data_IF_264163311858
#
_entry.id   IF_264163311858
#
_cell.length_a   1.000
_cell.length_b   1.000
_cell.length_c   1.000
_cell.angle_alpha   90.00
_cell.angle_beta   90.00
_cell.angle_gamma   90.00
#
_symmetry.space_group_name_H-M   'P 1'
#
loop_
_entity.id
_entity.type
_entity.pdbx_description
1 polymer ?
#
# COMPACT_ATOMS: atom_id res chain seq x y z
N UNK A 1 -18.49 1.20 -11.97
CA UNK A 1 -18.19 2.41 -11.46
C UNK A 1 -17.10 3.13 -12.42
N UNK A 2 -18.13 4.41 -12.99
CA UNK A 2 -17.57 5.37 -14.06
C UNK A 2 -16.24 5.87 -13.79
N UNK A 3 -15.64 6.92 -15.16
CA UNK A 3 -14.59 7.71 -14.70
C UNK A 3 -15.01 8.81 -14.04
N UNK A 4 -15.76 9.58 -14.40
CA UNK A 4 -16.46 10.77 -13.39
C UNK A 4 -16.48 10.18 -11.39
N UNK A 5 -17.57 9.23 -11.12
CA UNK A 5 -17.88 8.36 -9.96
C UNK A 5 -16.44 8.28 -9.15
N UNK A 6 -14.97 8.02 -9.76
CA UNK A 6 -13.92 7.98 -9.57
C UNK A 6 -12.89 9.15 -9.70
N UNK A 7 -13.10 10.50 -10.30
CA UNK A 7 -12.84 11.64 -10.06
C UNK A 7 -13.50 12.42 -8.97
N UNK A 8 -14.76 12.24 -8.53
CA UNK A 8 -15.64 12.69 -7.40
C UNK A 8 -14.85 12.03 -6.38
N UNK A 9 -14.67 10.88 -6.16
CA UNK A 9 -14.18 10.36 -5.09
C UNK A 9 -12.53 10.41 -4.74
N UNK A 10 -11.96 10.58 -5.63
CA UNK A 10 -10.44 11.14 -5.68
C UNK A 10 -10.32 12.64 -5.61
N UNK A 11 -11.29 13.49 -5.51
CA UNK A 11 -11.58 15.07 -5.39
C UNK A 11 -10.21 15.69 -6.25
N UNK A 12 -10.77 15.04 -8.30
CA UNK A 12 -10.20 15.53 -9.60
C UNK A 12 -10.98 16.57 -10.11
N UNK A 13 -12.63 16.73 -9.09
CA UNK A 13 -13.52 17.19 -9.78
C UNK A 13 -13.35 18.86 -10.15
N UNK A 14 -13.18 20.16 -10.56
CA UNK A 14 -13.20 21.03 -10.54
C UNK A 14 -11.90 21.52 -10.17
N UNK A 15 -11.24 20.80 -10.74
CA UNK A 15 -9.55 21.21 -10.14
C UNK A 15 -8.94 21.60 -12.09
N UNK A 16 -8.22 22.57 -11.86
CA UNK A 16 -7.75 23.06 -13.26
C UNK A 16 -6.27 21.84 -13.70
N UNK A 17 -5.82 22.15 -14.75
CA UNK A 17 -5.12 20.62 -14.96
C UNK A 17 -3.75 20.58 -14.51
N UNK A 18 -3.32 21.89 -13.77
CA UNK A 18 -2.11 21.60 -12.76
C UNK A 18 -2.51 21.14 -11.93
N UNK A 19 -3.71 22.19 -10.78
CA UNK A 19 -3.86 21.59 -9.49
C UNK A 19 -4.17 19.72 -9.64
N UNK A 20 -4.72 19.08 -11.04
CA UNK A 20 -5.14 17.94 -11.12
C UNK A 20 -4.03 17.08 -11.07
N UNK A 21 -2.75 17.29 -11.64
CA UNK A 21 -1.57 16.78 -11.81
C UNK A 21 -1.21 16.40 -10.31
N UNK A 22 -1.13 18.11 -9.66
CA UNK A 22 -0.41 18.04 -8.13
C UNK A 22 -1.43 17.24 -7.36
N UNK A 23 -2.63 16.81 -7.39
CA UNK A 23 -3.52 15.87 -6.39
C UNK A 23 -3.01 14.56 -7.31
N UNK A 24 -2.91 14.01 -8.17
CA UNK A 24 -2.80 12.53 -8.95
C UNK A 24 -1.15 12.21 -8.02
N UNK A 25 -0.20 13.27 -8.37
CA UNK A 25 1.53 12.91 -7.47
C UNK A 25 0.97 12.60 -6.14
N UNK A 26 0.02 13.35 -5.38
CA UNK A 26 -0.02 13.69 -4.09
C UNK A 26 -0.48 12.12 -3.66
N UNK A 27 -1.55 11.71 -4.54
CA UNK A 27 -2.14 10.27 -4.01
C UNK A 27 -1.50 9.26 -4.11
N UNK A 28 -0.61 9.36 -5.29
CA UNK A 28 0.05 8.35 -5.90
C UNK A 28 1.29 8.35 -4.78
N UNK A 29 1.76 9.34 -4.47
CA UNK A 29 2.40 9.26 -3.07
C UNK A 29 2.70 8.28 -2.15
N UNK A 30 1.19 8.69 -1.41
CA UNK A 30 0.32 8.24 -0.39
C UNK A 30 0.35 6.70 -0.38
N UNK A 31 -0.11 6.75 -1.86
CA UNK A 31 -0.30 5.14 -2.13
C UNK A 31 0.95 4.32 -1.73
N UNK A 32 2.21 4.72 -2.49
CA UNK A 32 2.89 4.10 -2.58
C UNK A 32 4.22 4.00 -1.22
N UNK A 33 3.80 4.81 -0.23
CA UNK A 33 4.48 4.93 1.01
C UNK A 33 3.19 4.01 2.15
N UNK A 34 2.27 3.64 2.04
CA UNK A 34 1.31 2.73 2.44
C UNK A 34 1.67 1.31 2.05
N UNK A 35 1.95 1.25 0.58
CA UNK A 35 2.61 -0.23 -0.32
C UNK A 35 3.19 -0.60 0.57
N UNK A 36 4.41 0.22 0.30
CA UNK A 36 6.23 0.07 1.05
C UNK A 36 6.07 -0.25 2.87
N UNK A 37 5.04 0.49 3.45
CA UNK A 37 4.59 -0.50 4.43
C UNK A 37 4.35 -1.46 5.10
N UNK A 38 3.18 -1.70 3.94
CA UNK A 38 2.10 -3.08 4.15
C UNK A 38 3.50 -4.26 3.81
N UNK A 39 3.87 -3.98 2.33
CA UNK A 39 5.30 -5.26 2.45
C UNK A 39 6.56 -5.28 3.49
N UNK A 40 6.89 -4.46 4.38
CA UNK A 40 7.70 -4.18 4.88
C UNK A 40 7.19 -5.10 6.47
N UNK A 41 5.68 -4.61 6.65
CA UNK A 41 5.56 -5.75 8.11
C UNK A 41 4.57 -6.90 7.28
N UNK A 42 4.39 -7.03 6.24
CA UNK A 42 4.47 -8.68 6.32
C UNK A 42 6.00 -9.11 5.53
N UNK A 43 6.65 -8.96 5.38
CA UNK A 43 8.35 -8.98 5.33
C UNK A 43 8.76 -9.18 6.93
N UNK A 44 8.51 -8.54 7.50
CA UNK A 44 8.79 -8.76 8.84
C UNK A 44 7.91 -9.70 9.74
N UNK A 45 6.50 -10.01 9.32
CA UNK A 45 5.61 -11.45 10.09
C UNK A 45 6.56 -12.49 9.23
N UNK A 46 6.75 -12.41 8.09
CA UNK A 46 7.21 -13.94 7.39
C UNK A 46 8.88 -13.70 8.21
N UNK A 47 9.65 -13.20 8.26
CA UNK A 47 11.03 -13.03 9.07
C UNK A 47 10.52 -13.87 10.50
N UNK A 48 10.03 -13.43 11.31
CA UNK A 48 9.52 -13.93 12.40
C UNK A 48 8.87 -14.84 12.58
N UNK A 49 8.05 -15.07 11.75
CA UNK A 49 7.80 -16.58 11.81
C UNK A 49 8.91 -17.99 11.23
N UNK A 50 9.75 -17.77 10.78
CA UNK A 50 10.64 -18.57 10.45
C UNK A 50 11.53 -18.42 11.68
N UNK A 51 11.98 -17.76 12.34
CA UNK A 51 12.64 -17.86 13.77
C UNK A 51 12.05 -18.98 14.27
N UNK A 52 10.74 -18.70 14.94
CA UNK A 52 9.84 -19.45 15.36
C UNK A 52 8.94 -21.22 14.55
N UNK A 53 9.94 -21.85 13.76
CA UNK A 53 9.46 -22.27 13.51
C UNK A 53 10.47 -23.31 12.61
N UNK A 54 11.54 -24.01 13.28
CA UNK A 54 12.71 -25.14 12.41
C UNK A 54 13.30 -25.43 14.07
N UNK A 55 13.84 -26.89 14.41
CA UNK A 55 12.53 -27.78 14.69
C UNK A 55 13.40 -28.51 16.12
N UNK A 56 11.80 -28.99 16.81
CA UNK A 56 11.88 -30.07 17.78
C UNK A 56 11.02 -31.23 17.27
N UNK A 57 11.66 -32.20 16.45
CA UNK A 57 11.07 -33.45 16.89
C UNK A 57 12.23 -34.51 16.71
N UNK A 58 13.13 -35.15 17.20
CA UNK A 58 12.83 -36.51 17.50
C UNK A 58 13.82 -37.16 18.82
N UNK A 59 13.21 -38.04 19.43
CA UNK A 59 13.24 -38.69 20.83
C UNK A 59 14.48 -39.48 20.48
N UNK A 60 15.24 -39.63 21.74
CA UNK A 60 15.93 -41.16 21.85
C UNK A 60 16.05 -41.77 23.19
#
# INVERSE_FOLDING_TARGET
MSQEERDVRLGLTGLSDAERAARIQLLTERVTREAAAARAALRAKRAGRHTTQDPAPESD
#
